data_IF_287512635561
#
_entry.id   IF_287512635561
#
_cell.length_a   1.000
_cell.length_b   1.000
_cell.length_c   1.000
_cell.angle_alpha   90.00
_cell.angle_beta   90.00
_cell.angle_gamma   90.00
#
_symmetry.space_group_name_H-M   'P 1'
#
loop_
_entity.id
_entity.type
_entity.pdbx_description
1 polymer ?
#
# COMPACT_ATOMS: atom_id res chain seq x y z
N UNK A 1 36.99 22.25 47.28
CA UNK A 1 36.36 22.58 46.18
C UNK A 1 36.63 21.54 44.90
N UNK A 2 35.58 20.61 44.51
CA UNK A 2 35.61 19.93 43.16
C UNK A 2 35.40 20.43 42.19
N UNK A 3 36.54 20.42 40.97
CA UNK A 3 36.00 20.97 39.75
C UNK A 3 35.55 20.29 39.42
N UNK A 4 34.13 20.28 39.01
CA UNK A 4 33.43 19.12 37.71
C UNK A 4 33.89 19.83 36.15
N UNK A 5 34.67 19.01 35.64
CA UNK A 5 34.93 19.60 34.16
C UNK A 5 33.46 18.57 33.04
N UNK A 6 33.06 19.80 32.46
CA UNK A 6 31.78 19.43 31.99
C UNK A 6 32.53 18.75 30.54
N UNK A 7 32.68 17.43 29.86
CA UNK A 7 33.14 17.47 28.88
C UNK A 7 31.81 17.74 27.65
N UNK A 8 31.22 18.65 27.14
CA UNK A 8 30.67 18.78 26.28
C UNK A 8 31.02 18.02 24.71
N UNK A 9 30.82 17.16 24.59
CA UNK A 9 30.61 16.11 23.12
C UNK A 9 30.10 16.88 22.17
N UNK A 10 30.55 17.55 21.55
CA UNK A 10 30.29 18.23 20.17
C UNK A 10 30.46 16.83 19.12
N UNK A 11 29.09 17.17 19.15
CA UNK A 11 28.93 16.03 17.76
C UNK A 11 28.73 17.22 16.53
N UNK A 12 30.03 16.57 15.63
CA UNK A 12 30.21 17.61 14.13
C UNK A 12 29.40 16.82 13.75
N UNK A 13 27.94 16.79 13.32
CA UNK A 13 27.54 16.61 12.58
C UNK A 13 27.79 17.01 10.97
N UNK A 14 28.17 16.75 10.03
CA UNK A 14 28.83 17.32 8.56
C UNK A 14 27.68 17.78 8.10
N UNK A 15 26.96 18.83 8.42
CA UNK A 15 25.94 19.49 7.56
C UNK A 15 26.43 19.55 5.98
N UNK A 16 26.16 18.81 5.21
CA UNK A 16 26.55 19.13 3.71
C UNK A 16 25.30 19.98 3.49
N UNK A 17 25.47 21.49 2.77
CA UNK A 17 24.37 22.07 2.19
C UNK A 17 23.29 21.05 1.30
N UNK A 18 23.71 20.48 0.37
CA UNK A 18 22.97 20.09 -0.24
C UNK A 18 23.59 18.79 -0.63
N UNK A 19 22.23 17.81 -0.97
CA UNK A 19 22.66 16.73 -2.01
C UNK A 19 23.03 16.71 -3.48
N UNK A 20 23.36 16.71 -4.22
CA UNK A 20 23.18 15.84 -5.56
C UNK A 20 23.26 14.94 -6.04
N UNK A 21 22.11 14.60 -7.07
CA UNK A 21 22.13 13.31 -7.23
C UNK A 21 22.66 12.97 -9.20
N UNK A 22 23.14 12.57 -9.65
CA UNK A 22 23.85 12.55 -10.89
C UNK A 22 22.94 11.21 -11.58
N UNK A 23 22.21 11.27 -12.18
CA UNK A 23 21.11 10.08 -13.31
C UNK A 23 21.23 9.84 -14.50
N UNK A 24 21.47 8.98 -15.13
CA UNK A 24 21.83 8.50 -16.92
C UNK A 24 19.85 9.39 -17.03
N UNK A 25 19.41 8.60 -16.18
CA UNK A 25 17.35 9.52 -16.93
C UNK A 25 17.22 9.12 -15.80
N UNK A 26 15.49 9.67 -15.58
CA UNK A 26 14.56 9.83 -14.56
C UNK A 26 13.20 9.66 -15.46
N UNK A 27 12.44 9.06 -14.58
CA UNK A 27 11.26 8.64 -15.63
C UNK A 27 10.23 10.29 -14.61
N UNK A 28 9.87 11.22 -15.70
CA UNK A 28 8.77 12.64 -15.55
C UNK A 28 7.13 11.43 -15.72
N UNK A 29 6.59 11.13 -14.73
CA UNK A 29 5.64 10.47 -14.69
C UNK A 29 4.70 11.72 -14.81
N UNK A 30 4.50 12.74 -14.74
CA UNK A 30 3.58 13.64 -15.20
C UNK A 30 3.45 13.87 -16.47
N UNK A 31 4.66 14.06 -17.08
CA UNK A 31 4.43 13.71 -18.89
C UNK A 31 4.87 12.86 -19.54
N UNK A 32 4.28 11.49 -18.83
CA UNK A 32 5.01 10.24 -19.38
C UNK A 32 6.33 9.88 -20.04
N UNK A 33 7.15 10.25 -19.92
CA UNK A 33 8.04 10.48 -20.61
C UNK A 33 9.27 10.06 -19.64
N UNK A 34 10.67 9.67 -20.25
CA UNK A 34 12.01 9.44 -19.59
C UNK A 34 12.81 10.98 -19.84
N UNK A 35 13.74 11.54 -18.94
CA UNK A 35 14.27 12.75 -19.15
C UNK A 35 15.87 12.52 -19.22
N UNK A 36 16.63 12.39 -19.81
CA UNK A 36 18.25 12.50 -19.88
C UNK A 36 19.25 12.69 -19.34
N UNK A 37 20.29 12.66 -18.70
CA UNK A 37 21.27 13.17 -17.87
C UNK A 37 20.70 14.43 -17.31
N UNK A 38 20.61 14.06 -16.05
CA UNK A 38 19.96 15.20 -15.03
C UNK A 38 21.12 15.11 -13.72
N UNK A 39 20.88 16.51 -13.67
CA UNK A 39 21.60 16.57 -11.61
C UNK A 39 19.95 16.70 -11.10
N UNK A 40 19.97 15.80 -9.89
CA UNK A 40 18.66 16.55 -9.19
C UNK A 40 19.43 16.97 -8.13
N UNK A 41 19.03 18.13 -7.17
CA UNK A 41 19.47 18.53 -6.33
C UNK A 41 18.47 18.68 -5.00
N UNK A 42 18.78 17.84 -4.23
CA UNK A 42 17.93 17.95 -2.72
C UNK A 42 18.53 18.96 -1.47
N UNK A 43 17.91 19.92 -0.57
CA UNK A 43 17.78 20.51 0.34
C UNK A 43 17.08 20.09 1.17
N UNK A 44 17.37 19.55 2.32
CA UNK A 44 17.00 19.04 3.33
C UNK A 44 16.13 17.94 3.26
N UNK A 45 14.50 17.84 2.90
CA UNK A 45 13.80 16.86 2.53
C UNK A 45 13.37 17.05 1.27
N UNK A 46 13.64 18.46 0.73
CA UNK A 46 13.11 18.72 -0.93
C UNK A 46 14.13 18.52 -2.04
N UNK A 47 13.17 18.35 -2.77
CA UNK A 47 14.34 18.63 -4.14
C UNK A 47 13.86 20.17 -4.33
N UNK A 48 15.33 20.37 -4.55
CA UNK A 48 15.38 22.37 -5.36
C UNK A 48 15.97 22.32 -6.21
N UNK A 49 16.39 21.64 -6.44
CA UNK A 49 16.56 22.04 -8.55
C UNK A 49 16.39 20.49 -9.20
N UNK A 50 16.49 20.93 -10.57
CA UNK A 50 16.21 19.59 -11.20
C UNK A 50 17.34 20.14 -12.88
N UNK A 51 18.17 20.04 -12.73
CA UNK A 51 19.07 20.41 -14.31
C UNK A 51 19.86 19.47 -15.25
N UNK A 52 19.66 20.11 -16.20
CA UNK A 52 20.18 19.26 -17.50
C UNK A 52 21.77 19.15 -17.54
N UNK A 53 21.97 17.86 -17.46
CA UNK A 53 23.72 17.82 -17.77
C UNK A 53 24.21 17.43 -16.14
N UNK A 54 25.23 16.80 -15.64
CA UNK A 54 25.65 16.95 -14.57
C UNK A 54 26.58 18.34 -14.08
N UNK A 55 25.84 18.70 -13.25
CA UNK A 55 26.36 20.40 -12.39
C UNK A 55 27.18 19.99 -11.80
N UNK A 56 28.67 21.01 -11.94
CA UNK A 56 29.30 20.72 -10.83
C UNK A 56 28.88 20.86 -9.13
N UNK A 57 29.17 20.25 -8.34
CA UNK A 57 29.25 20.07 -7.48
C UNK A 57 30.07 20.84 -6.13
N UNK A 58 29.06 21.86 -4.97
CA UNK A 58 29.94 22.59 -4.35
C UNK A 58 30.89 21.76 -3.58
N UNK A 59 31.88 22.27 -3.05
CA UNK A 59 32.51 21.33 -1.84
C UNK A 59 31.87 21.20 -0.88
N UNK A 60 30.85 21.96 -0.65
CA UNK A 60 30.41 21.71 0.93
C UNK A 60 28.86 21.00 0.24
N UNK A 61 28.62 20.02 -0.63
CA UNK A 61 27.88 19.42 -0.88
C UNK A 61 27.93 17.86 -0.87
N UNK A 62 27.15 17.07 -0.98
CA UNK A 62 27.25 15.45 -1.03
C UNK A 62 26.84 14.91 -2.61
N UNK A 63 28.06 14.37 -3.08
CA UNK A 63 27.64 13.45 -4.66
C UNK A 63 26.84 11.97 -4.24
N UNK A 64 25.66 11.95 -4.82
CA UNK A 64 25.25 10.42 -4.77
C UNK A 64 25.13 10.40 -6.82
N UNK A 65 26.11 9.02 -6.96
CA UNK A 65 26.18 9.50 -8.56
C UNK A 65 25.49 7.51 -9.00
N UNK A 66 24.85 8.32 -9.21
CA UNK A 66 23.69 7.34 -10.30
C UNK A 66 23.63 6.91 -11.50
N UNK A 67 24.66 7.70 -12.41
CA UNK A 67 25.11 6.91 -13.99
C UNK A 67 24.78 5.44 -14.04
N UNK A 68 24.22 5.38 -15.16
CA UNK A 68 23.70 3.89 -15.32
C UNK A 68 22.52 3.16 -14.62
N UNK A 69 21.79 4.58 -13.72
CA UNK A 69 20.74 3.99 -13.34
C UNK A 69 19.15 4.56 -13.86
N UNK A 70 18.08 4.15 -13.96
CA UNK A 70 17.47 5.25 -13.99
C UNK A 70 16.25 5.51 -12.67
N UNK A 71 16.56 6.71 -12.12
CA UNK A 71 15.79 7.27 -11.43
C UNK A 71 14.26 7.29 -11.71
N UNK A 72 13.51 7.07 -10.19
CA UNK A 72 11.92 7.56 -10.00
C UNK A 72 11.71 7.95 -8.72
N UNK A 73 10.35 8.69 -8.50
CA UNK A 73 9.40 8.90 -8.02
C UNK A 73 9.26 7.33 -6.52
N UNK A 74 9.76 8.05 -5.42
CA UNK A 74 9.75 6.50 -4.28
C UNK A 74 8.04 6.10 -4.48
N UNK A 75 8.53 4.77 -4.58
CA UNK A 75 6.91 4.01 -4.99
C UNK A 75 6.05 3.81 -3.86
N UNK A 76 4.89 4.08 -4.21
CA UNK A 76 3.64 3.88 -3.25
C UNK A 76 2.81 2.41 -3.31
N UNK A 77 2.42 1.68 -2.29
CA UNK A 77 1.66 0.37 -2.06
C UNK A 77 0.77 0.68 -1.39
N UNK A 78 -0.59 0.53 -2.40
CA UNK A 78 -1.80 0.83 -1.66
C UNK A 78 -2.74 -0.27 -0.63
N UNK A 79 -2.33 -1.00 -0.54
CA UNK A 79 -3.04 -2.36 -0.31
C UNK A 79 -1.68 -3.41 0.69
N UNK A 80 -1.18 -2.98 1.97
CA UNK A 80 -0.08 -4.15 2.30
C UNK A 80 -0.77 -4.00 3.87
N UNK A 81 -0.16 -5.43 4.46
CA UNK A 81 0.01 -6.43 5.87
C UNK A 81 1.02 -6.22 6.56
N UNK A 82 1.44 -5.44 7.54
CA UNK A 82 2.61 -5.67 7.88
C UNK A 82 2.87 -6.89 8.87
N UNK A 83 1.18 -6.62 10.10
CA UNK A 83 1.08 -8.09 10.74
C UNK A 83 1.24 -9.37 10.76
N UNK A 84 1.34 -9.79 9.15
CA UNK A 84 1.29 -11.34 8.81
C UNK A 84 1.91 -11.51 7.16
N UNK A 85 2.41 -12.46 7.36
CA UNK A 85 2.59 -13.37 5.68
C UNK A 85 2.20 -14.68 5.71
N UNK A 86 1.59 -14.72 4.62
CA UNK A 86 0.86 -15.60 4.54
C UNK A 86 1.80 -17.12 3.75
N UNK A 87 2.66 -17.31 4.42
CA UNK A 87 3.77 -18.12 3.72
C UNK A 87 3.91 -19.65 3.72
N UNK A 88 3.17 -20.13 4.95
CA UNK A 88 2.77 -21.45 5.59
C UNK A 88 1.33 -21.75 6.70
N UNK A 89 0.92 -22.84 6.79
CA UNK A 89 -0.04 -23.07 7.73
C UNK A 89 0.69 -22.57 8.98
N UNK A 90 1.93 -22.39 9.48
CA UNK A 90 2.33 -22.17 10.68
C UNK A 90 1.97 -20.48 11.17
N UNK A 91 1.83 -20.16 9.70
CA UNK A 91 2.04 -18.20 10.02
C UNK A 91 0.65 -17.37 9.27
N UNK A 92 -0.92 -18.27 9.09
CA UNK A 92 -1.49 -17.86 9.50
C UNK A 92 -2.32 -16.86 10.22
N UNK A 93 -3.08 -15.49 9.89
CA UNK A 93 -3.43 -14.72 10.74
C UNK A 93 -4.51 -15.66 11.60
N UNK A 94 -3.88 -15.11 13.16
CA UNK A 94 -4.95 -15.66 14.18
C UNK A 94 -3.73 -16.39 15.51
N UNK A 95 -2.67 -16.87 14.97
CA UNK A 95 -1.90 -18.06 15.50
C UNK A 95 -0.82 -17.75 16.40
N UNK A 96 -0.47 -16.12 15.43
CA UNK A 96 0.71 -15.44 15.89
C UNK A 96 0.23 -13.96 16.93
N UNK A 97 0.82 -14.44 18.56
CA UNK A 97 0.67 -13.23 19.38
C UNK A 97 0.78 -11.74 18.87
N UNK A 98 0.37 -10.74 19.24
CA UNK A 98 0.17 -9.69 18.89
C UNK A 98 1.40 -8.71 19.05
N UNK A 99 2.06 -9.11 20.00
CA UNK A 99 3.80 -8.50 20.24
C UNK A 99 4.32 -9.71 19.06
N UNK A 100 4.62 -10.66 19.16
CA UNK A 100 5.21 -10.69 17.89
C UNK A 100 5.03 -10.82 16.61
N UNK A 101 3.57 -10.38 16.19
CA UNK A 101 3.04 -9.36 14.83
C UNK A 101 3.57 -8.27 14.83
N UNK A 102 4.22 -7.16 15.60
CA UNK A 102 4.32 -5.89 16.27
C UNK A 102 5.63 -6.38 15.84
N UNK A 103 6.42 -6.96 16.36
CA UNK A 103 7.76 -7.64 16.31
C UNK A 103 8.21 -7.72 14.51
N UNK A 104 7.60 -8.50 13.73
CA UNK A 104 7.41 -9.00 12.36
C UNK A 104 7.32 -8.33 11.91
N UNK A 105 6.20 -7.14 12.04
CA UNK A 105 6.02 -5.74 10.95
C UNK A 105 7.12 -5.07 11.12
N UNK A 106 7.82 -4.72 11.97
CA UNK A 106 9.06 -4.20 11.65
C UNK A 106 10.40 -4.48 10.57
N UNK A 107 10.23 -6.27 10.26
CA UNK A 107 11.21 -6.72 9.24
C UNK A 107 10.44 -6.56 8.08
N UNK A 108 9.11 -6.34 7.94
CA UNK A 108 8.14 -6.98 6.75
C UNK A 108 8.30 -5.17 6.12
N UNK A 109 8.14 -4.16 6.96
CA UNK A 109 8.28 -2.37 6.96
C UNK A 109 9.58 -2.53 5.99
N UNK A 110 10.94 -3.04 6.89
CA UNK A 110 11.96 -2.73 6.32
C UNK A 110 12.23 -3.38 4.97
N UNK A 111 11.58 -4.69 4.73
CA UNK A 111 11.75 -5.45 3.43
C UNK A 111 11.11 -4.33 2.01
N UNK A 112 10.08 -3.93 2.34
CA UNK A 112 8.99 -2.98 1.25
C UNK A 112 9.79 -2.12 1.19
N UNK A 113 9.95 -0.98 2.37
CA UNK A 113 11.07 -0.19 1.93
C UNK A 113 12.18 -0.27 0.93
N UNK A 114 12.88 -1.51 1.59
CA UNK A 114 13.85 -1.76 0.37
C UNK A 114 13.67 -2.28 -1.26
N UNK A 115 12.45 -3.03 -0.88
CA UNK A 115 11.75 -3.09 -2.47
C UNK A 115 11.49 -1.77 -3.04
N UNK A 116 12.28 -0.46 -2.44
CA UNK A 116 11.64 1.02 -2.85
C UNK A 116 10.22 1.83 -2.78
N UNK A 117 9.48 0.78 -1.69
CA UNK A 117 8.47 1.64 -1.43
C UNK A 117 8.30 2.58 0.15
N UNK A 118 8.77 3.65 -0.69
CA UNK A 118 8.68 4.56 0.28
C UNK A 118 7.49 5.44 1.27
N UNK A 119 6.58 5.30 0.63
CA UNK A 119 4.34 5.25 1.25
C UNK A 119 3.75 3.85 1.01
N UNK A 120 3.31 3.28 2.08
CA UNK A 120 2.11 2.49 2.16
C UNK A 120 0.97 2.76 2.49
N UNK A 121 0.02 2.65 2.06
CA UNK A 121 -1.65 2.31 2.63
C UNK A 121 -1.38 0.64 3.24
N UNK A 122 -1.75 0.58 4.76
CA UNK A 122 -2.17 -0.82 5.26
C UNK A 122 -3.99 -1.06 5.78
N UNK A 123 -4.39 -1.78 5.10
CA UNK A 123 -5.64 -1.43 5.24
C UNK A 123 -6.60 -3.22 5.98
N UNK A 124 -6.07 -3.16 7.02
CA UNK A 124 -6.95 -4.04 7.90
C UNK A 124 -5.64 -4.91 9.07
N UNK A 125 -6.10 -4.40 10.08
CA UNK A 125 -4.59 -5.14 11.15
C UNK A 125 -5.46 -6.06 12.27
N UNK A 126 -4.69 -6.86 13.31
CA UNK A 126 -5.04 -7.23 13.89
C UNK A 126 -5.22 -6.87 15.07
N UNK A 127 -5.53 -5.50 15.72
CA UNK A 127 -4.96 -5.04 16.45
C UNK A 127 -4.80 -2.79 16.51
N UNK A 128 -3.65 -2.85 17.31
CA UNK A 128 -2.81 -1.57 16.71
C UNK A 128 -1.65 -1.92 16.43
N UNK A 129 -1.47 -3.05 15.73
CA UNK A 129 -0.16 -3.62 15.19
C UNK A 129 0.19 -2.02 14.08
N UNK A 130 -0.22 -2.17 13.09
CA UNK A 130 -0.17 -1.02 12.14
C UNK A 130 0.04 0.69 12.65
N UNK A 131 -0.57 0.71 13.52
CA UNK A 131 -0.53 2.49 14.02
C UNK A 131 0.21 2.14 14.84
N UNK A 132 1.45 1.45 15.76
CA UNK A 132 1.96 1.27 16.42
C UNK A 132 3.54 1.20 15.83
N UNK A 133 3.29 0.77 14.74
CA UNK A 133 4.12 0.72 13.85
C UNK A 133 4.50 1.69 13.01
N UNK A 134 3.88 2.22 12.67
CA UNK A 134 3.46 3.87 11.81
C UNK A 134 4.41 4.68 13.25
N UNK A 135 3.91 4.86 13.94
CA UNK A 135 4.40 5.97 15.18
C UNK A 135 5.90 5.68 15.47
N UNK A 136 6.48 4.58 15.39
CA UNK A 136 7.58 4.13 16.42
C UNK A 136 8.59 4.50 14.75
N UNK A 137 7.66 4.41 13.36
CA UNK A 137 8.72 5.08 12.55
C UNK A 137 8.85 6.55 12.45
N UNK A 138 7.74 6.76 12.68
CA UNK A 138 8.14 8.86 12.52
C UNK A 138 8.47 8.95 14.17
N UNK A 139 8.66 8.24 14.94
CA UNK A 139 9.56 8.75 16.10
C UNK A 139 11.05 8.44 15.84
N UNK A 140 11.21 7.83 14.81
CA UNK A 140 12.74 7.23 14.53
C UNK A 140 13.54 5.78 14.87
N UNK A 141 12.42 5.35 15.39
CA UNK A 141 12.81 3.97 16.55
C UNK A 141 12.72 2.86 15.89
N UNK A 142 12.76 2.66 14.35
CA UNK A 142 12.17 1.77 13.42
C UNK A 142 12.22 2.37 12.04
N UNK A 143 12.96 1.96 11.28
CA UNK A 143 13.29 1.91 9.82
C UNK A 143 12.31 1.20 9.07
N UNK A 144 11.33 2.15 7.95
CA UNK A 144 10.25 1.64 7.71
C UNK A 144 9.75 3.13 6.76
N UNK A 145 8.44 2.30 5.82
CA UNK A 145 7.88 3.81 5.02
C UNK A 145 7.21 4.54 5.81
N UNK A 146 6.40 5.79 5.05
CA UNK A 146 5.18 6.21 5.43
C UNK A 146 4.22 5.54 5.50
N UNK A 147 3.40 5.32 6.60
CA UNK A 147 2.31 4.45 6.42
C UNK A 147 1.69 4.91 6.99
N UNK A 148 -0.03 5.36 6.05
CA UNK A 148 -1.41 5.19 6.18
C UNK A 148 -2.32 4.53 6.35
N UNK A 149 -2.53 4.47 7.72
CA UNK A 149 -3.44 3.13 8.12
C UNK A 149 -5.06 2.99 8.49
N UNK A 150 -5.88 2.02 8.29
CA UNK A 150 -7.35 2.15 8.79
C UNK A 150 -7.67 1.31 10.06
N UNK A 151 -6.11 1.08 10.96
CA UNK A 151 -6.13 0.15 11.73
C UNK A 151 -6.86 -1.68 11.11
N UNK A 152 -7.76 -1.31 12.40
CA UNK A 152 -8.71 -3.46 12.28
C UNK A 152 -9.58 -2.70 11.25
N UNK A 153 -9.79 -3.73 10.02
CA UNK A 153 -11.04 -3.66 9.41
C UNK A 153 -12.35 -3.58 10.02
N UNK A 154 -13.37 -2.88 9.22
CA UNK A 154 -14.97 -3.54 9.51
C UNK A 154 -15.78 -4.44 8.70
N UNK A 155 -16.46 -4.78 9.28
CA UNK A 155 -16.99 -6.61 8.65
C UNK A 155 -18.59 -6.28 9.61
N UNK A 156 -19.42 -7.21 8.90
CA UNK A 156 -20.19 -7.52 9.61
C UNK A 156 -20.39 -9.08 10.27
N UNK A 157 -21.20 -9.28 11.51
CA UNK A 157 -21.31 -10.66 11.75
C UNK A 157 -20.97 -12.01 10.88
N UNK A 158 -20.00 -12.76 10.85
CA UNK A 158 -19.99 -14.05 10.40
C UNK A 158 -19.01 -12.93 8.49
N UNK A 159 -18.94 -11.79 8.55
CA UNK A 159 -18.18 -11.46 7.11
C UNK A 159 -16.88 -11.63 7.53
N UNK A 160 -16.00 -10.85 6.12
CA UNK A 160 -14.65 -11.85 6.09
C UNK A 160 -13.77 -11.54 6.72
N UNK A 161 -13.62 -9.89 7.16
CA UNK A 161 -12.97 -9.49 8.33
C UNK A 161 -13.23 -9.71 9.83
N UNK A 162 -14.56 -10.17 9.92
CA UNK A 162 -15.04 -11.15 11.16
C UNK A 162 -13.53 -11.33 12.07
N UNK A 163 -13.27 -10.84 12.93
CA UNK A 163 -11.86 -12.09 13.44
C UNK A 163 -12.19 -13.45 14.44
N UNK A 164 -13.98 -13.54 14.59
CA UNK A 164 -13.85 -14.64 15.00
C UNK A 164 -14.65 -16.32 13.90
N UNK A 165 -14.57 -16.01 12.86
CA UNK A 165 -14.54 -16.68 11.87
C UNK A 165 -13.50 -17.79 11.84
N UNK A 166 -14.33 -19.15 11.70
CA UNK A 166 -14.07 -20.61 12.13
C UNK A 166 -13.71 -20.97 13.50
N UNK A 167 -13.62 -20.15 14.60
CA UNK A 167 -13.77 -20.88 15.74
C UNK A 167 -14.47 -21.10 16.25
N UNK A 168 -14.81 -22.30 17.36
CA UNK A 168 -15.75 -23.01 17.71
C UNK A 168 -16.70 -21.66 18.66
N UNK A 169 -17.98 -22.46 18.53
CA UNK A 169 -19.27 -21.35 19.15
C UNK A 169 -18.72 -21.62 21.13
N UNK A 170 -18.55 -20.78 21.69
CA UNK A 170 -17.93 -20.98 22.79
C UNK A 170 -16.62 -20.56 24.00
N UNK A 171 -15.92 -20.29 22.33
CA UNK A 171 -14.25 -19.89 22.35
C UNK A 171 -13.85 -18.41 22.41
N UNK A 172 -15.68 -17.92 21.93
CA UNK A 172 -14.95 -16.07 21.60
C UNK A 172 -16.05 -15.62 22.44
N UNK A 173 -16.12 -14.35 22.17
CA UNK A 173 -16.91 -13.43 23.27
C UNK A 173 -17.47 -12.84 21.57
N UNK A 174 -18.69 -12.15 21.73
CA UNK A 174 -19.43 -11.42 20.52
C UNK A 174 -18.87 -10.22 19.88
N UNK A 175 -18.05 -10.33 18.95
CA UNK A 175 -17.40 -9.13 18.87
C UNK A 175 -18.06 -8.21 18.68
N UNK A 176 -18.13 -7.09 18.88
CA UNK A 176 -18.55 -5.74 18.98
C UNK A 176 -18.63 -4.37 17.68
N UNK A 177 -18.28 -3.12 17.55
CA UNK A 177 -18.13 -2.42 16.87
C UNK A 177 -16.81 -2.08 17.27
N UNK A 178 -16.37 -1.77 18.62
CA UNK A 178 -14.50 -1.65 18.85
C UNK A 178 -13.43 -3.06 18.00
N UNK A 179 -14.54 -3.71 17.90
CA UNK A 179 -13.49 -5.04 17.37
C UNK A 179 -13.42 -4.79 15.94
N UNK A 180 -14.71 -4.40 15.53
CA UNK A 180 -14.81 -3.82 13.67
C UNK A 180 -15.96 -4.75 13.40
N UNK A 181 -16.83 -5.51 14.05
CA UNK A 181 -18.08 -6.11 13.58
C UNK A 181 -19.79 -4.84 14.52
N UNK A 182 -19.68 -5.03 12.94
CA UNK A 182 -21.21 -3.92 13.20
C UNK A 182 -22.43 -4.77 12.44
N UNK A 183 -23.74 -4.72 13.42
CA UNK A 183 -25.02 -5.01 12.50
C UNK A 183 -26.12 -3.52 12.67
N UNK A 184 -25.36 -3.04 11.45
CA UNK A 184 -26.46 -2.14 11.61
C UNK A 184 -25.92 -0.32 11.68
N UNK A 185 -26.42 0.74 10.84
CA UNK A 185 -25.87 2.28 10.74
C UNK A 185 -25.51 2.93 12.22
N UNK A 186 -25.76 2.38 13.22
CA UNK A 186 -25.39 3.06 14.51
C UNK A 186 -24.25 2.31 14.88
N UNK A 187 -23.76 1.19 14.57
CA UNK A 187 -22.40 0.28 15.38
C UNK A 187 -21.52 0.95 13.82
N UNK A 188 -21.85 1.45 12.89
CA UNK A 188 -21.32 1.24 11.78
C UNK A 188 -20.59 2.74 11.73
N UNK A 189 -21.40 3.90 12.77
CA UNK A 189 -21.01 4.48 13.18
C UNK A 189 -19.87 5.38 14.38
N UNK A 190 -20.47 4.00 15.24
CA UNK A 190 -19.79 3.73 16.63
C UNK A 190 -18.20 3.57 16.25
N UNK A 191 -17.84 2.60 14.78
CA UNK A 191 -17.00 1.56 14.63
C UNK A 191 -15.94 2.58 14.01
N UNK A 192 -16.14 3.45 13.26
CA UNK A 192 -15.66 5.21 12.73
C UNK A 192 -14.87 5.46 13.63
N UNK A 193 -15.91 5.71 14.57
CA UNK A 193 -15.52 6.98 15.35
C UNK A 193 -14.12 6.24 16.57
N UNK A 194 -14.46 5.16 16.93
CA UNK A 194 -13.42 3.83 17.34
C UNK A 194 -12.12 4.05 16.66
N UNK A 195 -12.24 3.74 15.38
CA UNK A 195 -11.11 3.73 14.49
C UNK A 195 -10.44 5.53 14.26
N UNK A 196 -10.82 6.43 14.67
CA UNK A 196 -10.25 7.68 14.62
C UNK A 196 -9.84 8.14 15.83
N UNK A 197 -10.56 7.45 17.04
CA UNK A 197 -10.36 7.44 18.73
C UNK A 197 -8.53 6.91 18.66
N UNK A 198 -8.53 5.79 17.74
CA UNK A 198 -7.34 4.26 17.79
C UNK A 198 -6.27 5.66 16.68
N UNK A 199 -6.31 6.33 16.43
CA UNK A 199 -5.70 7.38 15.47
C UNK A 199 -5.53 6.40 14.01
N UNK A 200 -6.25 5.87 13.58
CA UNK A 200 -6.63 5.11 12.31
C UNK A 200 -6.69 6.86 11.19
N UNK A 201 -6.06 6.49 9.67
CA UNK A 201 -6.09 7.80 9.12
C UNK A 201 -7.44 7.55 8.10
N UNK A 202 -7.98 6.24 8.07
CA UNK A 202 -8.85 5.96 6.88
C UNK A 202 -9.46 4.61 7.76
N UNK A 203 -10.55 4.12 6.57
CA UNK A 203 -10.99 3.19 7.33
C UNK A 203 -11.25 2.15 5.72
N UNK A 204 -11.36 0.73 6.93
CA UNK A 204 -11.36 -0.67 5.37
C UNK A 204 -12.60 -1.09 5.80
N UNK A 205 -13.19 -1.32 4.89
CA UNK A 205 -13.98 -2.36 5.02
C UNK A 205 -14.11 -3.66 3.99
N UNK A 206 -14.87 -4.72 4.33
CA UNK A 206 -14.83 -6.00 3.86
C UNK A 206 -16.34 -5.99 3.41
N UNK A 207 -16.98 -5.47 2.03
CA UNK A 207 -18.10 -5.52 1.79
C UNK A 207 -18.79 -6.82 0.81
N UNK A 208 -17.77 -7.63 0.34
CA UNK A 208 -18.14 -8.96 0.48
C UNK A 208 -17.34 -10.07 0.65
N UNK A 209 -17.64 -11.26 0.85
CA UNK A 209 -16.95 -12.41 1.13
C UNK A 209 -15.77 -12.57 0.30
N UNK A 210 -14.67 -13.08 0.97
CA UNK A 210 -13.40 -13.18 0.59
C UNK A 210 -13.14 -14.57 0.33
N UNK A 211 -12.06 -14.58 -0.99
CA UNK A 211 -10.88 -16.20 -1.23
C UNK A 211 -10.51 -16.63 0.14
N UNK A 212 -9.74 -16.03 1.24
CA UNK A 212 -8.85 -17.27 2.16
C UNK A 212 -10.05 -16.97 3.48
N UNK A 213 -11.40 -16.62 3.74
CA UNK A 213 -12.24 -16.61 4.63
C UNK A 213 -12.69 -18.39 4.69
N UNK A 214 -12.72 -18.59 5.97
CA UNK A 214 -13.53 -20.00 6.28
C UNK A 214 -15.45 -19.73 5.80
N UNK A 215 -15.29 -19.50 4.69
CA UNK A 215 -16.53 -19.59 4.38
C UNK A 215 -17.16 -19.31 2.81
N UNK A 216 -18.62 -20.70 3.05
CA UNK A 216 -18.94 -20.80 1.09
C UNK A 216 -18.62 -20.12 0.18
N UNK A 217 -19.22 -18.70 0.15
CA UNK A 217 -19.30 -17.52 -0.57
C UNK A 217 -18.07 -16.83 -0.50
N UNK A 218 -17.17 -16.60 -1.54
CA UNK A 218 -16.31 -15.40 -1.86
C UNK A 218 -17.08 -13.94 -2.39
N UNK A 219 -17.94 -13.57 -2.66
CA UNK A 219 -18.37 -12.79 -3.55
C UNK A 219 -19.71 -12.05 -3.04
N UNK A 220 -21.08 -12.68 -2.39
CA UNK A 220 -21.83 -12.63 -1.73
C UNK A 220 -21.41 -10.89 -0.84
N UNK A 221 -22.45 -10.08 -1.43
CA UNK A 221 -22.68 -8.44 -0.35
C UNK A 221 -22.60 -9.05 0.90
N UNK A 222 -21.84 -8.44 1.84
CA UNK A 222 -21.93 -8.61 3.16
C UNK A 222 -22.31 -7.39 4.12
N UNK A 223 -22.75 -6.35 3.37
CA UNK A 223 -23.28 -4.67 4.46
C UNK A 223 -24.38 -4.71 3.94
N UNK A 224 -25.64 -3.83 3.95
CA UNK A 224 -26.20 -3.22 3.52
C UNK A 224 -25.98 -1.77 3.03
N UNK A 225 -26.82 -1.55 1.97
CA UNK A 225 -26.56 -0.17 2.03
C UNK A 225 -26.41 1.09 2.91
N UNK A 226 -27.17 0.74 3.51
CA UNK A 226 -27.24 2.12 4.89
C UNK A 226 -26.51 2.08 5.77
N UNK A 227 -25.45 0.31 5.83
CA UNK A 227 -24.17 0.24 6.59
C UNK A 227 -23.50 0.70 6.17
N UNK A 228 -23.15 1.14 4.78
CA UNK A 228 -21.95 1.73 4.06
C UNK A 228 -22.16 2.78 3.80
N UNK A 229 -23.08 3.28 3.56
CA UNK A 229 -23.95 4.73 3.41
C UNK A 229 -23.15 5.66 5.00
N UNK A 230 -23.70 4.90 6.00
CA UNK A 230 -23.43 5.18 7.21
C UNK A 230 -21.53 5.06 8.03
N UNK A 231 -21.04 4.24 6.89
CA UNK A 231 -19.53 4.06 7.48
C UNK A 231 -19.35 5.66 6.41
N UNK A 232 -18.96 5.56 5.39
CA UNK A 232 -19.37 6.66 4.29
C UNK A 232 -19.22 7.82 5.09
N UNK A 233 -20.39 8.38 5.17
CA UNK A 233 -20.77 9.38 5.75
C UNK A 233 -19.60 9.95 7.52
N UNK A 234 -19.90 8.97 8.86
CA UNK A 234 -19.12 9.12 9.20
C UNK A 234 -17.51 9.46 9.30
N UNK A 235 -17.35 8.39 7.80
CA UNK A 235 -15.98 8.92 7.93
C UNK A 235 -15.30 10.42 7.37
N UNK A 236 -16.37 10.73 6.42
CA UNK A 236 -16.02 12.11 5.84
C UNK A 236 -16.36 12.77 6.66
N UNK A 237 -16.69 12.70 8.22
CA UNK A 237 -16.94 14.22 8.85
C UNK A 237 -15.91 14.01 9.87
N UNK A 238 -14.68 12.98 9.57
CA UNK A 238 -13.47 12.85 10.27
C UNK A 238 -12.18 13.21 9.31
N UNK A 239 -12.97 13.44 7.66
CA UNK A 239 -12.05 13.61 6.90
C UNK A 239 -10.78 12.31 6.69
N UNK A 240 -11.38 11.34 6.52
CA UNK A 240 -10.58 9.63 6.49
C UNK A 240 -11.21 8.95 5.05
N UNK A 241 -10.24 8.43 4.38
CA UNK A 241 -10.46 7.44 3.57
C UNK A 241 -10.99 6.69 3.79
N UNK A 242 -12.35 5.74 2.57
CA UNK A 242 -12.58 4.54 2.74
C UNK A 242 -12.31 3.40 1.60
N UNK A 243 -11.75 2.72 2.05
CA UNK A 243 -11.32 1.60 0.62
C UNK A 243 -12.07 -0.07 1.29
N UNK A 244 -12.54 -0.31 0.03
CA UNK A 244 -13.07 -1.88 0.15
C UNK A 244 -12.91 -2.90 -0.26
N UNK A 245 -13.07 -4.09 0.47
CA UNK A 245 -12.21 -5.20 -0.17
C UNK A 245 -13.50 -6.02 -0.66
N UNK A 246 -13.59 -6.02 -2.10
CA UNK A 246 -14.62 -6.71 -3.31
C UNK A 246 -14.32 -7.72 -3.72
N UNK A 247 -14.94 -8.85 -3.93
CA UNK A 247 -15.00 -9.68 -5.11
C UNK A 247 -15.74 -9.83 -5.86
N UNK A 248 -17.46 -9.52 -5.49
CA UNK A 248 -18.82 -9.92 -5.94
C UNK A 248 -19.27 -7.73 -6.40
N UNK A 249 -19.66 -8.20 -7.79
CA UNK A 249 -20.45 -7.03 -8.39
C UNK A 249 -21.54 -6.50 -7.54
N UNK A 250 -22.16 -6.52 -6.82
CA UNK A 250 -23.16 -5.86 -5.98
C UNK A 250 -22.38 -5.59 -4.58
N UNK A 251 -21.59 -5.81 -4.30
CA UNK A 251 -20.79 -5.51 -2.93
C UNK A 251 -20.08 -4.09 -3.58
N UNK A 252 -19.68 -4.29 -4.62
CA UNK A 252 -18.96 -2.75 -4.96
C UNK A 252 -19.58 -2.10 -5.43
N UNK A 253 -21.12 -2.28 -6.08
CA UNK A 253 -22.20 -1.36 -6.88
C UNK A 253 -22.21 -0.54 -5.51
N UNK A 254 -22.58 -1.19 -4.59
CA UNK A 254 -23.53 -0.58 -2.92
C UNK A 254 -22.36 0.52 -2.78
N UNK A 255 -20.44 -0.16 -2.54
CA UNK A 255 -20.14 0.84 -1.79
C UNK A 255 -19.38 2.19 -2.99
N UNK A 256 -19.72 1.79 -4.19
CA UNK A 256 -19.37 2.95 -4.92
C UNK A 256 -20.17 3.90 -5.04
N UNK A 257 -21.29 3.75 -5.10
CA UNK A 257 -22.10 4.53 -4.67
C UNK A 257 -22.54 5.47 -3.73
N UNK A 258 -21.99 4.95 -2.06
CA UNK A 258 -21.82 5.31 -0.98
C UNK A 258 -20.76 6.29 -0.97
N UNK A 259 -20.02 6.64 -2.19
CA UNK A 259 -18.49 7.09 -2.46
C UNK A 259 -17.94 7.02 -1.68
N UNK A 260 -17.37 5.16 -1.82
CA UNK A 260 -16.22 5.29 -1.25
C UNK A 260 -14.88 5.42 -1.96
N UNK A 261 -13.32 5.59 -1.36
CA UNK A 261 -12.38 6.35 -2.28
C UNK A 261 -12.16 5.70 -3.32
N UNK A 262 -11.50 3.79 -3.15
CA UNK A 262 -11.01 2.34 -3.78
C UNK A 262 -11.94 1.32 -2.91
N UNK A 263 -11.90 0.79 -4.30
CA UNK A 263 -11.95 -0.98 -4.51
C UNK A 263 -10.65 -1.38 -4.75
N UNK A 264 -10.16 -2.49 -3.66
CA UNK A 264 -9.17 -3.73 -4.06
C UNK A 264 -9.98 -4.89 -4.31
N UNK A 265 -9.20 -5.45 -4.93
CA UNK A 265 -8.92 -6.50 -5.41
C UNK A 265 -10.38 -6.36 -6.73
N UNK A 266 -11.86 -6.18 -6.79
CA UNK A 266 -12.56 -5.81 -7.85
C UNK A 266 -12.52 -7.13 -8.66
N UNK A 267 -12.64 -8.65 -8.57
CA UNK A 267 -11.98 -9.45 -9.37
C UNK A 267 -13.11 -9.68 -10.37
N UNK A 268 -14.87 -9.37 -10.10
CA UNK A 268 -15.70 -9.93 -10.83
C UNK A 268 -16.40 -8.54 -11.06
N UNK A 269 -15.87 -7.63 -10.90
CA UNK A 269 -16.16 -5.87 -11.54
C UNK A 269 -16.98 -6.26 -12.61
N UNK A 270 -18.17 -5.98 -12.95
CA UNK A 270 -18.97 -5.75 -14.27
C UNK A 270 -18.49 -4.29 -15.13
N UNK A 271 -18.95 -4.18 -15.96
CA UNK A 271 -18.96 -2.69 -16.70
C UNK A 271 -19.63 -1.85 -16.18
N UNK A 272 -20.97 -1.94 -16.01
CA UNK A 272 -21.72 -0.97 -14.76
C UNK A 272 -20.95 -0.69 -14.12
N UNK A 273 -20.48 -1.44 -13.12
CA UNK A 273 -19.39 -1.02 -11.39
C UNK A 273 -18.46 -0.39 -12.12
N UNK A 274 -17.80 -0.54 -13.48
CA UNK A 274 -16.54 0.84 -13.91
C UNK A 274 -17.23 1.97 -14.46
N UNK A 275 -18.29 1.73 -14.62
CA UNK A 275 -19.12 3.07 -15.43
C UNK A 275 -19.06 4.25 -13.97
N UNK A 276 -19.51 2.86 -13.08
CA UNK A 276 -20.12 4.02 -11.36
C UNK A 276 -18.66 4.28 -10.78
N UNK A 277 -17.76 3.79 -11.42
CA UNK A 277 -15.91 4.38 -10.64
C UNK A 277 -15.72 5.15 -11.16
N UNK A 278 -15.82 5.23 -12.53
CA UNK A 278 -15.50 6.32 -13.57
C UNK A 278 -16.30 7.94 -13.00
N UNK A 279 -17.28 7.63 -12.92
CA UNK A 279 -18.71 8.50 -12.41
C UNK A 279 -18.38 9.41 -11.53
N UNK A 280 -17.74 8.60 -10.16
CA UNK A 280 -17.40 8.51 -8.90
C UNK A 280 -15.88 8.80 -8.62
N UNK A 281 -15.13 8.95 -9.84
CA UNK A 281 -13.63 9.18 -9.53
C UNK A 281 -13.34 8.39 -8.30
N UNK A 282 -14.02 6.87 -7.97
CA UNK A 282 -13.24 6.06 -7.10
C UNK A 282 -12.04 5.16 -8.07
N UNK A 283 -11.15 4.87 -6.92
CA UNK A 283 -10.13 3.99 -7.47
C UNK A 283 -10.03 2.65 -7.45
N UNK A 284 -9.42 2.02 -8.65
CA UNK A 284 -9.40 0.67 -8.23
C UNK A 284 -7.74 0.00 -8.21
N UNK A 285 -7.71 -0.79 -6.91
CA UNK A 285 -6.80 -1.34 -6.44
C UNK A 285 -6.71 -2.73 -7.01
N UNK A 286 -6.13 -3.21 -8.07
CA UNK A 286 -6.46 -4.64 -8.31
C UNK A 286 -5.64 -5.80 -7.65
N UNK A 287 -4.53 -5.86 -7.42
CA UNK A 287 -3.90 -6.43 -6.17
C UNK A 287 -3.60 -8.05 -6.86
N UNK A 288 -3.14 -8.05 -8.59
CA UNK A 288 -2.92 -9.34 -9.06
C UNK A 288 -2.19 -10.11 -8.32
N UNK A 289 -1.00 -9.69 -8.15
CA UNK A 289 0.04 -11.10 -7.47
C UNK A 289 -0.72 -11.42 -6.48
N UNK A 290 -1.26 -10.82 -5.38
CA UNK A 290 -1.72 -11.56 -4.60
C UNK A 290 -2.93 -13.03 -4.89
N UNK A 291 -4.06 -12.47 -6.26
CA UNK A 291 -4.79 -13.20 -6.95
C UNK A 291 -4.00 -14.58 -7.84
N UNK A 292 -2.73 -14.40 -7.82
CA UNK A 292 -1.58 -15.17 -8.97
C UNK A 292 -1.19 -15.95 -7.87
N UNK A 293 -0.53 -15.74 -6.72
CA UNK A 293 -0.10 -16.38 -5.71
C UNK A 293 -0.84 -17.18 -5.24
N UNK A 294 -2.51 -16.39 -4.81
CA UNK A 294 -3.82 -17.59 -4.10
C UNK A 294 -3.62 -18.69 -5.13
N UNK A 295 -3.69 -18.48 -6.74
CA UNK A 295 -4.02 -19.21 -7.77
C UNK A 295 -3.03 -20.67 -7.48
N UNK A 296 -1.84 -20.46 -7.67
CA UNK A 296 -0.59 -21.15 -7.33
C UNK A 296 -0.67 -21.81 -6.18
N UNK A 297 -0.62 -21.42 -5.14
CA UNK A 297 -0.98 -22.31 -3.94
C UNK A 297 -1.97 -23.13 -3.59
N UNK A 298 -2.92 -22.83 -4.52
CA UNK A 298 -4.15 -23.48 -4.51
C UNK A 298 -3.51 -25.01 -5.25
N UNK A 299 -2.51 -25.12 -6.23
CA UNK A 299 -2.31 -25.87 -6.61
C UNK A 299 -1.54 -27.66 -5.65
N UNK A 300 -1.38 -27.04 -4.61
CA UNK A 300 -0.65 -27.22 -3.74
C UNK A 300 -1.27 -28.16 -2.60
N UNK A 301 -1.33 -29.63 -2.65
CA UNK A 301 -2.65 -29.83 -1.78
C UNK A 301 -2.12 -30.17 0.18
N UNK A 302 -3.37 -29.78 0.37
CA UNK A 302 -3.40 -28.79 2.03
C UNK A 302 -2.69 -27.80 2.08
N UNK A 303 -2.73 -26.93 1.07
CA UNK A 303 -2.05 -26.07 1.70
C UNK A 303 -2.95 -24.90 2.29
N UNK A 304 -4.36 -25.06 1.94
CA UNK A 304 -5.45 -24.55 1.96
C UNK A 304 -6.54 -25.55 2.29
N UNK A 305 -7.63 -25.14 3.57
CA UNK A 305 -8.66 -25.77 3.65
C UNK A 305 -9.50 -25.79 1.97
N UNK A 306 -10.21 -27.25 2.73
CA UNK A 306 -11.09 -27.19 1.44
C UNK A 306 -12.09 -26.48 1.01
N UNK A 307 -12.55 -26.02 1.68
CA UNK A 307 -13.61 -24.65 1.67
C UNK A 307 -12.88 -23.23 0.61
N UNK A 308 -11.53 -23.06 0.83
CA UNK A 308 -11.19 -21.81 0.45
C UNK A 308 -10.55 -22.28 -0.60
N UNK A 309 -9.99 -23.38 -0.90
CA UNK A 309 -8.96 -23.88 -2.39
C UNK A 309 -9.54 -23.83 -3.91
N UNK A 310 -11.06 -24.03 -3.59
CA UNK A 310 -11.60 -24.10 -5.52
C UNK A 310 -11.47 -21.91 -5.36
N UNK A 311 -12.37 -21.34 -4.51
CA UNK A 311 -11.97 -19.95 -4.91
C UNK A 311 -10.48 -19.74 -4.72
N UNK A 312 -9.69 -19.80 -4.25
CA UNK A 312 -8.02 -19.59 -4.63
C UNK A 312 -7.87 -19.92 -5.82
N UNK A 313 -8.17 -20.84 -6.15
CA UNK A 313 -7.35 -21.06 -7.48
C UNK A 313 -8.36 -20.85 -8.80
N UNK A 314 -9.30 -20.15 -8.65
CA UNK A 314 -10.29 -19.33 -9.52
C UNK A 314 -9.91 -17.53 -9.81
N UNK A 315 -9.38 -17.27 -8.42
CA UNK A 315 -9.44 -15.51 -8.49
C UNK A 315 -7.67 -15.16 -9.57
N UNK A 316 -6.74 -15.56 -9.51
CA UNK A 316 -5.72 -15.03 -9.70
C UNK A 316 -6.06 -14.73 -11.88
N UNK A 317 -6.93 -15.85 -12.37
CA UNK A 317 -6.98 -15.68 -13.80
C UNK A 317 -8.06 -14.28 -14.06
N UNK A 318 -8.94 -14.72 -13.22
CA UNK A 318 -10.03 -13.41 -13.05
C UNK A 318 -9.84 -11.89 -12.64
N UNK A 319 -8.62 -11.83 -12.00
CA UNK A 319 -8.26 -10.37 -11.49
C UNK A 319 -7.83 -9.57 -12.51
N UNK A 320 -6.85 -10.42 -13.27
CA UNK A 320 -5.90 -9.76 -14.17
C UNK A 320 -6.48 -9.39 -15.58
N UNK A 321 -8.17 -10.48 -15.54
CA UNK A 321 -8.55 -10.12 -16.30
C UNK A 321 -9.39 -9.16 -16.77
N UNK A 322 -9.93 -8.78 -15.02
CA UNK A 322 -10.80 -7.46 -14.88
C UNK A 322 -9.97 -6.66 -14.68
N UNK A 323 -8.44 -6.29 -14.29
CA UNK A 323 -8.12 -5.77 -14.55
C UNK A 323 -8.02 -4.57 -16.06
N UNK A 324 -7.11 -5.95 -16.88
CA UNK A 324 -7.47 -5.26 -17.85
C UNK A 324 -8.51 -4.73 -18.85
N UNK A 325 -9.75 -5.27 -18.69
CA UNK A 325 -11.31 -4.31 -18.52
C UNK A 325 -11.17 -3.27 -18.38
N UNK A 326 -11.35 -3.01 -16.94
CA UNK A 326 -11.55 -2.09 -16.36
C UNK A 326 -9.77 -0.77 -16.75
N UNK A 327 -8.75 -1.08 -16.91
CA UNK A 327 -7.90 0.02 -16.94
C UNK A 327 -8.20 0.52 -18.64
N UNK A 328 -8.64 -0.62 -19.95
CA UNK A 328 -9.27 0.17 -20.97
C UNK A 328 -10.25 0.76 -21.11
N UNK A 329 -10.87 0.76 -20.12
CA UNK A 329 -12.30 1.51 -20.00
C UNK A 329 -12.26 2.82 -19.58
N UNK A 330 -10.77 2.88 -18.87
CA UNK A 330 -10.49 4.24 -18.18
C UNK A 330 -10.52 4.55 -16.58
N UNK A 331 -11.22 3.53 -15.71
CA UNK A 331 -10.89 3.46 -14.56
C UNK A 331 -9.63 3.35 -13.97
N UNK A 332 -9.66 4.50 -12.93
CA UNK A 332 -8.28 5.26 -12.32
C UNK A 332 -7.52 4.11 -11.16
N UNK A 333 -6.57 4.05 -12.17
CA UNK A 333 -5.74 2.71 -11.27
C UNK A 333 -4.57 2.98 -10.34
N UNK A 334 -4.51 2.65 -9.28
CA UNK A 334 -4.06 3.08 -8.13
C UNK A 334 -2.82 1.23 -7.89
N UNK A 335 -1.78 1.54 -7.93
CA UNK A 335 -0.40 0.46 -7.57
C UNK A 335 -1.47 -0.02 -5.95
N UNK A 336 -1.35 -1.79 -5.98
CA UNK A 336 -1.27 -2.21 -4.80
C UNK A 336 -1.41 -3.43 -5.00
N UNK A 337 -0.72 -4.21 -3.65
CA UNK A 337 -0.02 -5.98 -4.33
C UNK A 337 -1.04 -6.51 -3.12
N UNK A 338 -1.33 -6.21 -1.79
CA UNK A 338 -2.28 -7.46 -0.89
C UNK A 338 -0.91 -8.03 -0.47
N UNK A 339 0.55 -7.24 -0.12
CA UNK A 339 1.53 -7.76 0.44
C UNK A 339 1.30 -8.21 1.50
N UNK A 340 1.29 -9.67 2.32
CA UNK A 340 0.93 -10.06 3.10
C UNK A 340 0.15 -11.29 3.16
N UNK A 341 -0.74 -11.40 1.99
CA UNK A 341 -1.00 -12.54 1.73
C UNK A 341 0.02 -12.81 0.62
N UNK A 342 0.74 -12.69 0.45
CA UNK A 342 2.53 -12.91 -0.39
C UNK A 342 3.75 -12.49 0.34
N UNK A 343 4.58 -12.78 0.00
CA UNK A 343 6.01 -12.30 0.99
C UNK A 343 6.35 -10.88 0.77
N UNK A 344 6.08 -9.97 2.11
CA UNK A 344 6.58 -8.59 1.80
C UNK A 344 8.42 -8.28 0.94
N UNK A 345 8.04 -7.16 0.19
CA UNK A 345 9.70 -7.74 -0.68
C UNK A 345 9.45 -7.53 -1.97
N UNK A 346 8.51 -8.55 -2.12
CA UNK A 346 7.72 -9.07 -3.78
C UNK A 346 6.86 -8.15 -4.49
N UNK A 347 6.19 -6.83 -3.79
CA UNK A 347 5.81 -5.86 -4.30
C UNK A 347 6.07 -5.25 -5.92
N UNK A 348 7.50 -5.81 -6.51
CA UNK A 348 7.29 -5.24 -7.60
C UNK A 348 6.70 -6.47 -9.22
N UNK A 349 6.34 -7.61 -8.41
CA UNK A 349 5.40 -8.54 -9.27
C UNK A 349 4.52 -8.30 -9.81
N UNK A 350 3.37 -6.96 -9.14
CA UNK A 350 2.79 -6.16 -10.02
C UNK A 350 2.71 -5.44 -10.76
N UNK A 351 4.10 -4.81 -10.43
CA UNK A 351 4.28 -4.09 -11.98
C UNK A 351 4.12 -4.77 -13.60
N UNK A 352 4.86 -6.04 -13.27
CA UNK A 352 4.74 -7.11 -14.27
C UNK A 352 3.44 -7.49 -14.41
N UNK A 353 2.64 -7.50 -13.41
CA UNK A 353 1.31 -8.31 -13.92
C UNK A 353 0.55 -7.43 -14.47
N UNK A 354 0.56 -6.15 -14.05
CA UNK A 354 -0.32 -4.76 -14.70
C UNK A 354 0.02 -4.41 -16.55
N UNK A 355 1.26 -4.85 -16.46
CA UNK A 355 1.82 -4.51 -17.51
C UNK A 355 1.90 -5.62 -18.80
N UNK A 356 2.01 -7.11 -18.14
CA UNK A 356 1.49 -7.58 -18.94
C UNK A 356 -0.40 -8.12 -19.94
N UNK A 357 -0.96 -7.31 -18.14
CA UNK A 357 -2.15 -7.32 -18.78
C UNK A 357 -2.68 -5.95 -19.45
N UNK A 358 -1.80 -5.18 -19.88
CA UNK A 358 -1.84 -4.41 -21.35
C UNK A 358 -1.45 -2.48 -20.52
N UNK A 359 -0.83 -2.33 -19.12
CA UNK A 359 -0.87 -1.27 -18.71
C UNK A 359 0.49 -0.97 -19.44
N UNK A 360 0.96 0.38 -19.64
CA UNK A 360 2.34 0.49 -20.21
C UNK A 360 3.19 0.82 -19.03
N UNK A 361 4.41 -0.17 -19.01
CA UNK A 361 5.49 0.28 -17.93
C UNK A 361 5.46 1.85 -17.54
N UNK A 362 5.19 2.87 -18.16
CA UNK A 362 5.38 4.00 -17.54
C UNK A 362 4.07 4.52 -16.92
N UNK A 363 3.12 4.04 -17.56
CA UNK A 363 2.30 4.23 -16.49
C UNK A 363 1.67 3.08 -15.73
N UNK A 364 2.15 1.61 -15.31
CA UNK A 364 2.71 1.37 -14.00
C UNK A 364 3.19 2.25 -12.88
N UNK A 365 4.04 2.45 -13.15
CA UNK A 365 4.96 3.67 -12.42
C UNK A 365 4.35 4.76 -11.80
N UNK A 366 3.37 5.64 -13.01
CA UNK A 366 3.03 6.50 -12.58
C UNK A 366 1.38 6.06 -11.50
N UNK A 367 0.89 4.92 -11.53
CA UNK A 367 -0.21 4.38 -10.67
C UNK A 367 0.39 4.16 -9.37
N UNK A 368 2.00 3.65 -9.04
CA UNK A 368 2.40 3.45 -7.86
C UNK A 368 2.93 4.37 -7.62
N UNK A 369 3.13 5.97 -8.01
CA UNK A 369 3.55 7.15 -7.60
C UNK A 369 2.32 8.47 -7.63
N UNK A 370 2.45 9.10 -8.36
CA UNK A 370 1.35 10.34 -8.56
C UNK A 370 -0.15 9.52 -8.11
N UNK A 371 -0.85 8.73 -8.55
CA UNK A 371 -1.99 7.74 -8.60
C UNK A 371 -2.27 7.98 -7.46
N UNK A 372 -1.16 7.12 -6.78
CA UNK A 372 -1.35 6.42 -5.32
C UNK A 372 -1.15 7.96 -4.43
N UNK A 373 -0.51 8.42 -4.79
CA UNK A 373 -0.22 10.25 -3.77
C UNK A 373 -1.90 10.55 -4.28
N UNK A 374 -2.49 11.13 -5.28
CA UNK A 374 -4.17 11.56 -5.38
C UNK A 374 -4.72 10.76 -4.64
N UNK A 375 -4.56 9.39 -4.50
CA UNK A 375 -5.61 8.65 -3.79
C UNK A 375 -5.33 8.94 -2.15
N UNK A 376 -4.51 9.15 -1.33
CA UNK A 376 -4.24 9.28 -0.56
C UNK A 376 -4.06 11.00 0.02
N UNK A 377 -4.52 11.91 -0.93
CA UNK A 377 -4.42 13.57 -1.26
C UNK A 377 -3.16 14.47 -0.76
N UNK A 378 -1.88 13.73 -1.18
CA UNK A 378 -0.47 14.14 -0.77
C UNK A 378 0.40 14.22 -2.55
N UNK A 379 -0.78 14.25 -3.42
CA UNK A 379 0.22 14.66 -4.29
C UNK A 379 0.76 15.79 -5.01
N UNK A 380 0.06 17.15 -3.77
CA UNK A 380 1.17 18.08 -3.84
C UNK A 380 2.82 18.53 -3.31
N UNK A 381 2.84 17.12 -2.21
CA UNK A 381 4.35 16.98 -2.12
C UNK A 381 5.05 15.94 -2.31
N UNK A 382 4.47 15.13 -2.86
CA UNK A 382 4.80 13.19 -2.77
C UNK A 382 4.34 13.04 -4.34
N UNK A 383 4.94 11.92 -4.77
CA UNK A 383 4.84 11.20 -6.21
C UNK A 383 5.03 11.76 -7.53
N UNK A 384 5.75 12.65 -7.13
CA UNK A 384 6.84 12.93 -8.30
C UNK A 384 8.05 13.21 -8.56
N UNK A 385 8.97 13.68 -8.87
CA UNK A 385 10.34 14.50 -9.35
C UNK A 385 9.86 15.24 -9.75
N UNK A 386 9.64 16.42 -8.74
CA UNK A 386 9.26 17.93 -8.97
C UNK A 386 10.07 19.08 -8.20
N UNK A 387 10.44 20.25 -7.99
CA UNK A 387 11.00 20.80 -7.43
C UNK A 387 10.07 21.59 -6.19
N UNK A 388 10.05 21.28 -5.29
CA UNK A 388 9.18 21.46 -3.82
C UNK A 388 8.93 20.80 -3.37
N UNK A 389 9.13 19.16 -4.51
CA UNK A 389 8.41 18.17 -3.23
C UNK A 389 9.39 17.62 -2.47
N UNK A 390 9.02 16.31 -1.71
CA UNK A 390 9.80 15.41 -0.69
C UNK A 390 10.77 14.63 -1.83
N UNK A 391 12.05 14.57 -1.46
CA UNK A 391 12.91 13.56 -2.10
C UNK A 391 12.92 12.07 -1.58
N UNK A 392 11.76 12.03 -2.33
CA UNK A 392 11.46 10.07 -1.82
C UNK A 392 11.83 9.81 -3.91
N UNK A 393 12.81 8.74 -3.89
CA UNK A 393 13.31 8.75 -4.60
C UNK A 393 13.71 6.89 -4.80
N UNK A 394 14.08 6.42 -5.53
CA UNK A 394 14.81 5.27 -5.76
C UNK A 394 14.73 4.69 -7.18
N UNK A 395 16.15 4.11 -7.43
CA UNK A 395 16.83 3.64 -8.26
C UNK A 395 16.99 2.31 -9.16
N UNK A 396 16.94 1.97 -9.97
CA UNK A 396 16.88 0.39 -10.87
C UNK A 396 18.10 0.49 -11.78
N UNK A 397 19.55 -0.51 -12.04
CA UNK A 397 20.10 -0.41 -12.76
C UNK A 397 19.83 -0.95 -14.02
N UNK A 398 19.61 0.39 -15.32
CA UNK A 398 19.27 -0.26 -16.32
C UNK A 398 17.70 0.80 -16.79
N UNK A 399 16.81 0.29 -18.07
CA UNK A 399 15.38 1.10 -18.05
C UNK A 399 14.16 -0.29 -17.83
N UNK A 400 13.94 0.51 -16.05
CA UNK A 400 12.21 -0.32 -16.39
C UNK A 400 11.46 -0.56 -17.40
N UNK A 401 11.74 0.86 -18.11
CA UNK A 401 10.25 0.65 -19.30
C UNK A 401 10.37 0.22 -20.53
N UNK A 402 11.62 -0.72 -20.84
CA UNK A 402 12.02 -2.06 -21.84
C UNK A 402 12.08 -3.41 -20.89
N UNK A 403 12.23 -3.54 -19.58
CA UNK A 403 11.94 -4.47 -18.71
C UNK A 403 11.29 -4.41 -17.41
N UNK A 404 10.43 -4.60 -17.15
CA UNK A 404 9.79 -3.99 -15.84
C UNK A 404 10.12 -5.66 -14.36
N UNK A 405 11.09 -6.07 -15.08
CA UNK A 405 11.39 -7.50 -14.35
C UNK A 405 12.42 -6.43 -13.41
N UNK A 406 12.84 -5.66 -13.65
CA UNK A 406 14.31 -5.06 -12.94
C UNK A 406 13.81 -3.91 -12.04
N UNK A 407 12.17 -4.06 -11.63
CA UNK A 407 11.68 -3.20 -10.39
C UNK A 407 11.91 -4.55 -8.95
N UNK A 408 12.46 -5.36 -9.61
CA UNK A 408 12.90 -6.76 -8.49
C UNK A 408 13.78 -6.15 -7.99
N UNK A 409 14.92 -5.22 -8.69
CA UNK A 409 16.33 -4.85 -7.65
C UNK A 409 16.29 -3.34 -7.75
N UNK A 410 16.22 -2.75 -7.01
CA UNK A 410 16.18 -1.42 -6.48
C UNK A 410 17.41 -1.43 -5.39
N UNK A 411 17.90 -0.79 -6.16
CA UNK A 411 19.78 -0.27 -6.31
C UNK A 411 19.55 0.63 -4.72
N UNK A 412 18.81 1.84 -5.11
CA UNK A 412 19.03 2.74 -4.05
C UNK A 412 17.66 3.29 -3.77
N UNK A 413 17.40 3.66 -2.60
CA UNK A 413 16.16 4.18 -1.98
C UNK A 413 16.95 5.32 -1.36
N UNK A 414 15.79 6.59 -1.46
CA UNK A 414 15.79 7.73 -0.04
C UNK A 414 14.64 8.16 0.02
N UNK A 415 14.06 8.38 1.37
CA UNK A 415 12.77 8.53 1.72
C UNK A 415 12.97 10.08 2.49
N UNK A 416 12.10 11.48 2.48
CA UNK A 416 12.68 11.86 2.94
C UNK A 416 13.97 13.16 2.74
N UNK A 417 14.87 12.64 1.78
CA UNK A 417 15.88 13.42 1.81
C UNK A 417 17.06 12.62 2.12
N UNK A 418 16.78 11.26 2.72
CA UNK A 418 17.61 10.85 3.58
C UNK A 418 18.07 9.48 2.58
N UNK A 419 19.05 9.08 2.13
CA UNK A 419 19.55 7.83 1.68
C UNK A 419 19.06 6.66 2.53
N UNK A 420 18.48 5.90 2.20
CA UNK A 420 17.81 4.33 3.52
C UNK A 420 18.46 3.45 3.03
N UNK A 421 18.99 3.15 1.71
CA UNK A 421 19.25 2.11 1.32
C UNK A 421 20.39 2.13 -0.54
N UNK A 422 21.63 1.93 -0.03
CA UNK A 422 22.41 1.95 -1.71
C UNK A 422 23.22 0.78 -1.88
N UNK A 423 23.29 -0.12 -2.87
CA UNK A 423 24.17 -1.24 -3.36
C UNK A 423 25.62 -0.42 -3.57
#
# INVERSE_FOLDING_TARGET
MKYFIYLVFLFSTSLFSNTYIYTSSYIDVLNLKIINNSTIVIDGSAISAINKGFTKVPDDSALIDLRGYTLMPGLMDMHVHFGQEYLSKSERPGKVERETAAIMATQHAYKTLKAGFTTVRQVGDSGMVAISLRDAINAGHVVGPRIFTSGKSIATTGGHADPTNGMASGAYMYPTAEDGVINGPYDAYAAVRQRYKDGADGIKLTVTGGVLSVAKSGDNPQFTEEEVNSVVKAAKDYGMWVAVHAHGAEGMKRAVIAGVDSVEHGTLMTEEVMDLMIKNGTYYVPTISAGEFVAEKAKIDNYFPDIVRPKAASVGPQIAATFAKAYKRGVKIAFGTDAGVQAHGTNWREFVYMSENGMPPIETIKAASIETAKLLSIETTHGSITVGKVADLVAVKGNPLTDMSLMEDISFVMKGGESVFSD
#
